data_IF_142268850008
#
_entry.id   IF_142268850008
#
_cell.length_a   1.000
_cell.length_b   1.000
_cell.length_c   1.000
_cell.angle_alpha   90.00
_cell.angle_beta   90.00
_cell.angle_gamma   90.00
#
_symmetry.space_group_name_H-M   'P 1'
#
loop_
_entity.id
_entity.type
_entity.pdbx_description
1 polymer ?
#
# COMPACT_ATOMS: atom_id res chain seq x y z
N UNK A 1 8.06 -6.42 6.94
CA UNK A 1 8.06 -7.58 6.53
C UNK A 1 8.13 -7.10 5.02
N UNK A 2 8.21 -8.21 4.24
CA UNK A 2 8.77 -8.30 2.77
C UNK A 2 10.41 -8.72 2.59
N UNK A 3 11.10 -9.38 1.43
CA UNK A 3 12.21 -10.00 1.42
C UNK A 3 13.21 -8.52 1.23
N UNK A 4 12.37 -7.63 0.17
CA UNK A 4 13.21 -6.35 -0.19
C UNK A 4 13.70 -5.69 1.63
N UNK A 5 13.09 -6.13 2.66
CA UNK A 5 13.06 -5.10 3.83
C UNK A 5 14.67 -6.10 4.87
N UNK A 6 14.69 -7.23 4.17
CA UNK A 6 15.78 -8.00 4.90
C UNK A 6 16.98 -7.62 3.73
N UNK A 7 16.96 -7.25 2.85
CA UNK A 7 17.87 -7.18 1.76
C UNK A 7 18.07 -5.76 2.22
N UNK A 8 17.33 -4.48 2.37
CA UNK A 8 17.81 -3.03 3.15
C UNK A 8 18.83 -3.26 4.50
N UNK A 9 18.28 -4.30 5.35
CA UNK A 9 18.40 -4.41 6.64
C UNK A 9 20.47 -4.72 5.82
N UNK A 10 20.63 -5.74 5.63
CA UNK A 10 22.03 -6.56 5.15
C UNK A 10 22.85 -5.60 4.42
N UNK A 11 22.55 -4.39 3.59
CA UNK A 11 22.85 -3.37 3.08
C UNK A 11 23.33 -2.12 4.07
N UNK A 12 22.37 -1.91 5.40
CA UNK A 12 22.37 -1.31 5.66
C UNK A 12 23.60 -1.88 7.07
N UNK A 13 23.66 -3.10 7.35
CA UNK A 13 24.40 -3.63 8.19
C UNK A 13 26.49 -3.64 7.31
N UNK A 14 26.08 -3.99 6.00
CA UNK A 14 27.14 -4.12 5.31
C UNK A 14 28.28 -2.75 5.36
N UNK A 15 27.05 -1.35 5.32
CA UNK A 15 27.86 -0.07 5.14
C UNK A 15 28.30 0.34 6.71
N UNK A 16 28.02 -0.48 7.66
CA UNK A 16 28.42 0.15 9.46
C UNK A 16 29.62 -1.15 9.48
N UNK A 17 29.50 -2.19 8.89
CA UNK A 17 30.55 -3.40 9.80
C UNK A 17 31.93 -2.78 9.75
N UNK A 18 31.92 -3.11 11.07
CA UNK A 18 33.57 -2.89 11.11
C UNK A 18 33.58 -1.46 12.12
N UNK A 19 32.54 -0.79 11.93
CA UNK A 19 32.36 0.54 12.78
C UNK A 19 31.73 0.42 13.96
N UNK A 20 30.32 -0.29 13.92
CA UNK A 20 29.27 -0.89 14.96
C UNK A 20 29.05 -1.76 15.45
N UNK A 21 29.40 -2.37 16.46
CA UNK A 21 29.18 -3.76 17.30
C UNK A 21 28.11 -4.28 17.24
N UNK A 22 28.59 -5.55 16.77
CA UNK A 22 27.52 -6.45 16.18
C UNK A 22 26.34 -6.79 17.01
N UNK A 23 26.56 -6.37 18.19
CA UNK A 23 25.39 -6.63 19.59
C UNK A 23 24.05 -5.24 18.88
N UNK A 24 25.16 -4.57 18.58
CA UNK A 24 24.18 -2.93 18.27
C UNK A 24 23.26 -3.13 17.07
N UNK A 25 24.19 -4.01 16.19
CA UNK A 25 23.66 -4.12 15.08
C UNK A 25 22.28 -5.41 14.88
N UNK A 26 22.60 -6.21 16.36
CA UNK A 26 21.55 -7.29 16.30
C UNK A 26 20.11 -6.26 16.92
N UNK A 27 20.75 -5.69 18.42
CA UNK A 27 19.45 -4.94 18.77
C UNK A 27 18.66 -4.15 17.87
N UNK A 28 19.50 -3.23 16.92
CA UNK A 28 18.40 -2.53 16.20
C UNK A 28 17.64 -3.03 15.17
N UNK A 29 18.15 -4.49 14.58
CA UNK A 29 17.56 -5.37 13.43
C UNK A 29 16.46 -5.94 14.06
N UNK A 30 16.28 -6.33 15.18
CA UNK A 30 15.12 -6.75 16.74
C UNK A 30 13.95 -6.27 17.10
N UNK A 31 14.58 -4.51 16.85
CA UNK A 31 13.65 -3.35 17.31
C UNK A 31 12.89 -2.29 16.39
N UNK A 32 13.74 -2.44 15.62
CA UNK A 32 13.31 -1.60 14.50
C UNK A 32 11.92 -1.84 13.24
N UNK A 33 11.32 -1.33 13.89
CA UNK A 33 9.69 -1.01 13.89
C UNK A 33 9.51 -0.68 12.04
N UNK A 34 10.22 -0.40 11.47
CA UNK A 34 9.83 0.14 10.18
C UNK A 34 9.75 1.24 9.99
N UNK A 35 9.84 2.11 8.58
CA UNK A 35 9.70 3.76 8.20
C UNK A 35 8.74 3.75 8.02
N UNK A 36 7.58 5.33 8.20
CA UNK A 36 6.58 5.67 8.57
C UNK A 36 6.30 5.32 6.81
N UNK A 37 4.88 5.55 6.88
CA UNK A 37 4.09 5.17 5.89
C UNK A 37 4.78 4.68 4.21
N UNK A 38 5.22 3.25 5.07
CA UNK A 38 6.18 1.95 4.40
C UNK A 38 5.44 0.77 5.09
N UNK A 39 4.56 0.45 4.20
CA UNK A 39 3.78 -0.79 4.53
C UNK A 39 3.28 -0.68 6.57
N UNK A 40 3.42 0.48 6.74
CA UNK A 40 3.50 0.66 7.75
C UNK A 40 1.78 0.35 9.03
N UNK A 41 1.86 -0.83 9.77
CA UNK A 41 0.83 -0.88 10.66
C UNK A 41 0.11 0.06 11.25
N UNK A 42 -1.04 0.48 10.92
CA UNK A 42 -2.10 2.20 11.66
C UNK A 42 -2.98 1.47 12.61
N UNK A 43 -3.71 0.66 12.82
CA UNK A 43 -4.55 0.02 13.36
C UNK A 43 -5.26 -0.92 13.15
N UNK A 44 -5.76 -1.85 14.24
CA UNK A 44 -6.70 -2.78 14.26
C UNK A 44 -8.16 -2.82 14.33
N UNK A 45 -9.03 -2.77 13.97
CA UNK A 45 -10.61 -2.49 14.24
C UNK A 45 -11.47 -3.79 13.50
N UNK A 46 -12.26 -4.17 14.68
CA UNK A 46 -13.07 -5.11 13.93
C UNK A 46 -12.18 -6.45 13.28
N UNK A 47 -11.53 -6.81 13.98
CA UNK A 47 -10.43 -8.27 13.17
C UNK A 47 -9.52 -7.50 11.98
N UNK A 48 -9.92 -6.35 11.23
CA UNK A 48 -9.43 -5.80 9.81
C UNK A 48 -8.08 -4.85 10.75
N UNK A 49 -7.35 -5.73 9.60
CA UNK A 49 -5.93 -4.07 9.77
C UNK A 49 -6.12 -3.90 8.73
N UNK A 50 -5.19 -2.47 9.33
CA UNK A 50 -4.98 -0.96 8.19
C UNK A 50 -3.74 -0.79 8.04
N UNK A 51 -2.92 -0.76 6.95
CA UNK A 51 -1.18 -0.48 6.56
C UNK A 51 -1.53 0.81 5.80
N UNK A 52 -0.66 1.56 5.97
CA UNK A 52 -0.04 2.62 5.07
C UNK A 52 1.21 2.98 4.82
N UNK A 53 1.06 2.66 3.31
CA UNK A 53 1.96 2.07 1.96
C UNK A 53 2.13 3.95 1.37
N UNK A 54 1.93 4.70 1.97
CA UNK A 54 1.68 6.10 1.37
C UNK A 54 2.88 6.49 -0.16
N UNK A 55 3.95 6.00 0.67
CA UNK A 55 5.54 5.94 0.09
C UNK A 55 5.76 5.46 -1.08
N UNK A 56 4.76 4.78 -1.73
CA UNK A 56 4.53 3.54 -2.85
C UNK A 56 3.79 4.63 -4.01
N UNK A 57 4.46 5.61 -4.86
CA UNK A 57 4.37 6.42 -5.21
C UNK A 57 4.41 5.97 -6.84
N UNK A 58 4.73 4.83 -7.13
CA UNK A 58 4.61 4.12 -8.71
C UNK A 58 4.09 2.67 -8.60
N UNK A 59 3.98 2.42 -9.61
CA UNK A 59 3.51 0.77 -9.85
C UNK A 59 4.63 -0.14 -9.32
N UNK A 60 5.81 -0.26 -9.05
CA UNK A 60 6.83 -1.23 -8.89
C UNK A 60 6.75 -1.18 -7.54
N UNK A 61 6.75 0.29 -6.45
CA UNK A 61 6.77 0.00 -5.32
C UNK A 61 5.70 -0.23 -4.99
N UNK A 62 4.31 -0.45 -5.30
CA UNK A 62 2.67 -0.83 -4.98
C UNK A 62 3.31 -2.22 -5.20
N UNK A 63 3.57 -3.02 -6.39
CA UNK A 63 3.96 -4.59 -6.42
C UNK A 63 4.84 -5.34 -5.56
N UNK A 64 5.83 -4.52 -5.04
CA UNK A 64 6.92 -4.37 -4.04
C UNK A 64 5.56 -4.90 -2.41
N UNK A 65 4.97 -4.17 -1.89
CA UNK A 65 3.99 -3.52 -1.60
C UNK A 65 2.95 -5.29 -1.25
N UNK A 66 2.29 -5.38 -2.73
CA UNK A 66 1.56 -6.08 -2.63
C UNK A 66 2.02 -7.66 -2.38
N UNK A 67 3.62 -8.06 -2.65
CA UNK A 67 3.81 -9.40 -2.79
C UNK A 67 4.42 -9.53 -1.09
N UNK A 68 4.73 -8.77 -0.34
CA UNK A 68 4.62 -8.81 1.34
C UNK A 68 3.57 -9.27 1.85
N UNK A 69 2.51 -9.39 1.43
CA UNK A 69 1.16 -10.15 2.33
C UNK A 69 0.76 -11.31 1.83
N UNK A 70 0.71 -12.24 2.41
CA UNK A 70 0.49 -13.73 2.27
C UNK A 70 -1.22 -13.93 1.66
N UNK A 71 -1.88 -12.72 1.80
CA UNK A 71 -3.41 -13.24 1.83
C UNK A 71 -3.66 -12.01 0.78
N UNK A 72 -4.73 -12.48 -0.43
CA UNK A 72 -5.14 -10.62 -0.91
C UNK A 72 -5.76 -10.05 0.11
N UNK A 73 -5.69 -8.50 -0.13
CA UNK A 73 -5.92 -7.73 0.49
C UNK A 73 -6.77 -6.52 -0.23
N UNK A 74 -7.51 -5.66 0.43
CA UNK A 74 -8.41 -4.37 -0.27
C UNK A 74 -7.12 -3.63 -0.20
N UNK A 75 -7.61 -2.80 -1.73
CA UNK A 75 -6.10 -2.01 -1.96
C UNK A 75 -6.87 -0.82 -2.50
N UNK A 76 -6.31 0.10 -1.65
CA UNK A 76 -6.77 1.84 -1.67
C UNK A 76 -5.61 2.33 -3.19
N UNK A 77 -6.03 2.19 -4.12
CA UNK A 77 -4.60 3.38 -5.01
C UNK A 77 -5.19 4.27 -5.96
N UNK A 78 -4.43 4.67 -6.76
CA UNK A 78 -4.76 5.94 -7.48
C UNK A 78 -3.93 7.30 -6.82
N UNK A 79 -4.11 8.57 -7.60
CA UNK A 79 -3.68 9.61 -7.63
C UNK A 79 -3.01 10.49 -8.52
N UNK A 80 -1.90 11.34 -8.74
CA UNK A 80 -1.92 12.18 -9.35
C UNK A 80 -0.59 11.42 -10.24
N UNK A 81 -1.09 11.87 -12.14
CA UNK A 81 -0.66 10.78 -13.26
C UNK A 81 1.06 11.49 -13.53
N UNK A 82 1.88 11.05 -13.45
CA UNK A 82 3.10 11.22 -13.63
C UNK A 82 3.51 10.60 -15.12
N UNK A 83 2.39 10.49 -15.94
CA UNK A 83 2.65 8.98 -17.26
C UNK A 83 2.95 8.08 -17.12
N UNK A 84 3.36 7.17 -16.01
CA UNK A 84 4.07 6.07 -15.88
C UNK A 84 2.98 4.90 -16.51
N UNK A 85 3.53 3.64 -17.14
CA UNK A 85 2.32 2.69 -17.06
C UNK A 85 2.02 2.00 -16.21
N UNK A 86 0.48 1.47 -15.98
CA UNK A 86 -0.09 0.90 -14.92
C UNK A 86 0.00 -0.88 -15.39
N UNK A 87 -0.13 -0.70 -16.58
CA UNK A 87 -0.04 -2.36 -17.36
C UNK A 87 1.00 -3.43 -16.73
N UNK A 88 1.98 -2.75 -15.60
CA UNK A 88 2.84 -4.17 -15.01
C UNK A 88 2.56 -4.25 -13.93
N UNK A 89 1.48 -3.40 -13.30
CA UNK A 89 0.74 -3.53 -11.95
C UNK A 89 -0.50 -4.53 -12.16
N UNK A 90 -1.32 -4.66 -13.13
CA UNK A 90 -2.54 -5.46 -13.45
C UNK A 90 -2.79 -6.57 -13.18
N UNK A 91 -1.44 -7.62 -12.98
CA UNK A 91 -1.52 -8.92 -12.83
C UNK A 91 -1.48 -9.14 -11.28
N UNK A 92 -0.50 -8.02 -10.74
CA UNK A 92 -0.20 -8.35 -9.42
C UNK A 92 -1.79 -8.17 -8.68
N UNK A 93 -2.34 -7.07 -9.29
CA UNK A 93 -3.56 -6.80 -8.64
C UNK A 93 -4.78 -7.94 -8.90
N UNK A 94 -4.77 -8.35 -9.86
CA UNK A 94 -5.37 -9.52 -10.16
C UNK A 94 -5.07 -10.72 -9.51
N UNK A 95 -4.03 -10.39 -8.29
CA UNK A 95 -3.24 -11.98 -8.38
C UNK A 95 -3.48 -11.77 -6.59
N UNK A 96 -3.41 -10.38 -6.19
CA UNK A 96 -3.06 -10.11 -4.71
C UNK A 96 -4.17 -9.51 -4.03
N UNK A 97 -4.78 -8.67 -4.84
CA UNK A 97 -6.33 -8.14 -4.22
C UNK A 97 -7.82 -8.52 -4.73
N UNK A 98 -8.41 -8.68 -3.63
CA UNK A 98 -9.78 -9.02 -3.70
C UNK A 98 -11.03 -7.55 -3.31
N UNK A 99 -10.54 -6.80 -3.26
CA UNK A 99 -11.19 -5.35 -3.51
C UNK A 99 -10.33 -4.24 -4.03
N UNK A 100 -10.58 -3.97 -5.41
CA UNK A 100 -9.97 -2.34 -5.07
C UNK A 100 -10.46 -1.20 -5.15
N UNK A 101 -10.00 -0.15 -4.39
CA UNK A 101 -10.51 1.16 -4.32
C UNK A 101 -10.01 1.93 -5.09
N UNK A 102 -10.18 2.78 -6.17
CA UNK A 102 -9.90 3.90 -7.06
C UNK A 102 -10.13 4.83 -6.80
N UNK A 103 -8.82 6.27 -6.26
CA UNK A 103 -9.31 7.48 -6.60
C UNK A 103 -8.17 8.47 -7.29
N UNK A 104 -8.46 9.16 -7.31
CA UNK A 104 -7.84 10.70 -8.21
C UNK A 104 -7.60 10.02 -9.63
N UNK A 105 -6.68 11.04 -9.98
CA UNK A 105 -6.69 11.58 -11.62
C UNK A 105 -6.14 10.37 -12.37
N UNK A 106 -5.52 9.01 -11.56
CA UNK A 106 -5.10 8.04 -12.35
C UNK A 106 -6.07 6.65 -12.27
N UNK A 107 -7.11 7.09 -11.62
CA UNK A 107 -7.67 5.59 -11.04
C UNK A 107 -8.91 5.48 -12.66
N UNK A 108 -9.11 6.27 -13.61
CA UNK A 108 -9.60 5.65 -14.76
C UNK A 108 -8.24 4.45 -15.73
N UNK A 109 -7.29 5.03 -15.67
CA UNK A 109 -6.31 4.50 -15.68
C UNK A 109 -5.56 2.79 -15.43
N UNK A 110 -5.79 2.88 -14.17
CA UNK A 110 -5.50 1.71 -13.45
C UNK A 110 -6.59 0.85 -13.77
N UNK A 111 -7.49 1.46 -13.63
CA UNK A 111 -8.97 0.38 -13.69
C UNK A 111 -8.65 0.03 -15.35
N UNK A 112 -8.47 0.68 -16.07
CA UNK A 112 -8.46 0.22 -17.64
C UNK A 112 -7.46 -1.08 -17.82
N UNK A 113 -6.01 -0.53 -17.30
CA UNK A 113 -4.68 -1.76 -17.17
C UNK A 113 -5.47 -2.94 -16.49
N UNK A 114 -6.46 -3.16 -15.07
CA UNK A 114 -6.74 -4.09 -14.79
C UNK A 114 -7.99 -5.26 -15.43
N UNK A 115 -8.44 -4.37 -16.22
CA UNK A 115 -9.58 -4.91 -16.60
C UNK A 115 -9.04 -5.24 -18.33
N UNK A 116 -7.95 -5.00 -18.57
CA UNK A 116 -7.31 -5.39 -19.88
C UNK A 116 -6.17 -6.61 -19.31
N UNK A 117 -6.20 -7.07 -18.01
CA UNK A 117 -5.47 -8.19 -17.92
C UNK A 117 -6.37 -9.78 -18.12
N UNK A 118 -6.08 -10.49 -19.36
CA UNK A 118 -6.57 -12.09 -19.55
C UNK A 118 -7.25 -12.52 -18.28
N UNK A 119 -6.56 -11.92 -16.89
CA UNK A 119 -6.95 -13.36 -15.85
C UNK A 119 -7.96 -12.09 -15.03
N UNK A 120 -8.14 -11.02 -15.04
CA UNK A 120 -9.15 -10.04 -14.70
C UNK A 120 -10.50 -10.97 -15.12
N UNK A 121 -11.41 -11.19 -13.36
CA UNK A 121 -12.52 -11.41 -13.27
C UNK A 121 -13.72 -10.24 -11.95
N UNK A 122 -14.64 -9.38 -12.78
CA UNK A 122 -14.97 -8.28 -12.04
C UNK A 122 -15.89 -9.08 -11.01
N UNK A 123 -16.22 -10.47 -10.82
CA UNK A 123 -16.97 -11.33 -9.40
C UNK A 123 -15.77 -11.00 -8.19
N UNK A 124 -14.70 -11.62 -9.08
CA UNK A 124 -13.71 -11.97 -7.89
C UNK A 124 -12.80 -10.80 -7.23
N UNK A 125 -12.90 -9.83 -8.57
CA UNK A 125 -11.83 -8.63 -8.02
C UNK A 125 -13.02 -7.50 -8.25
N UNK A 126 -13.99 -6.67 -7.29
CA UNK A 126 -14.86 -5.70 -7.42
C UNK A 126 -13.99 -4.53 -7.61
N UNK A 127 -14.24 -3.27 -8.27
CA UNK A 127 -13.22 -2.39 -8.44
C UNK A 127 -14.96 -1.02 -8.11
N UNK A 128 -13.96 -0.49 -7.02
CA UNK A 128 -14.82 1.14 -6.45
C UNK A 128 -14.19 2.03 -6.47
N UNK A 129 -14.87 2.90 -6.75
CA UNK A 129 -14.32 4.44 -7.04
C UNK A 129 -14.89 5.83 -5.93
N UNK A 130 -13.77 6.30 -5.33
CA UNK A 130 -14.28 7.08 -4.23
C UNK A 130 -13.43 8.91 -4.81
N UNK A 131 -14.21 9.51 -4.33
CA UNK A 131 -13.92 10.87 -4.31
C UNK A 131 -13.08 11.70 -3.74
N UNK A 132 -12.62 10.77 -2.40
CA UNK A 132 -11.82 11.48 -1.49
C UNK A 132 -11.37 10.10 -0.88
N UNK A 133 -10.52 10.77 0.08
CA UNK A 133 -9.33 9.58 1.06
C UNK A 133 -10.51 8.93 1.91
N UNK A 134 -11.68 9.77 3.09
CA UNK A 134 -12.41 9.53 3.95
C UNK A 134 -13.46 8.22 3.22
N UNK A 135 -13.95 8.97 2.14
CA UNK A 135 -14.88 7.83 1.15
C UNK A 135 -13.99 6.33 0.98
N UNK A 136 -12.56 6.84 0.38
CA UNK A 136 -11.63 5.56 0.02
C UNK A 136 -12.05 4.69 1.09
N UNK A 137 -11.75 5.17 2.39
CA UNK A 137 -11.54 4.21 3.35
C UNK A 137 -12.99 3.96 3.85
N UNK A 138 -14.02 4.70 3.88
CA UNK A 138 -15.38 4.11 4.03
C UNK A 138 -15.66 2.50 3.27
N UNK A 139 -15.54 2.76 1.54
CA UNK A 139 -15.87 1.66 0.74
C UNK A 139 -14.71 0.55 1.25
N UNK A 140 -13.48 0.74 1.66
CA UNK A 140 -12.91 -0.14 2.21
C UNK A 140 -13.11 -0.97 3.04
N UNK A 141 -13.31 -0.24 4.32
CA UNK A 141 -14.38 -0.63 5.27
C UNK A 141 -15.62 -1.62 5.15
N UNK A 142 -16.61 -0.64 4.66
CA UNK A 142 -18.05 -1.99 4.07
C UNK A 142 -17.45 -3.30 3.28
N UNK A 143 -16.19 -3.01 2.76
CA UNK A 143 -16.52 -4.34 1.89
C UNK A 143 -15.02 -4.96 2.83
N UNK A 144 -14.71 -5.12 3.95
CA UNK A 144 -13.66 -5.53 4.67
C UNK A 144 -14.78 -6.45 5.50
N UNK A 145 -13.95 -8.08 6.32
CA UNK A 145 -14.17 -9.13 7.07
C UNK A 145 -13.37 -8.83 8.39
N UNK A 146 -13.94 -9.53 9.08
CA UNK A 146 -12.99 -9.78 10.19
C UNK A 146 -11.62 -10.68 9.61
N UNK A 147 -10.25 -10.54 10.00
CA UNK A 147 -9.01 -11.28 8.91
C UNK A 147 -8.56 -10.54 7.89
N UNK A 148 -9.36 -9.47 7.14
CA UNK A 148 -8.62 -8.71 6.14
C UNK A 148 -7.90 -7.87 6.52
N UNK A 149 -7.22 -7.34 5.60
CA UNK A 149 -6.18 -6.18 5.10
C UNK A 149 -6.49 -5.27 4.40
N UNK A 150 -6.13 -3.87 4.96
CA UNK A 150 -6.72 -2.50 4.11
C UNK A 150 -5.40 -2.38 4.21
N UNK A 151 -4.88 -1.69 2.26
CA UNK A 151 -3.40 -1.17 2.43
C UNK A 151 -4.17 -0.09 1.69
N UNK A 152 -3.47 1.58 1.88
CA UNK A 152 -3.42 2.80 1.41
C UNK A 152 -1.80 2.42 0.28
N UNK A 153 -1.98 1.72 -0.78
CA UNK A 153 -0.53 1.91 -1.89
C UNK A 153 -0.68 2.22 -2.99
N UNK A 154 -0.44 3.35 -3.17
CA UNK A 154 -1.39 4.59 -4.09
C UNK A 154 -0.47 4.38 -5.73
N UNK A 155 0.44 3.73 -6.09
CA UNK A 155 0.93 3.60 -6.99
C UNK A 155 1.40 4.71 -8.23
N UNK A 156 0.92 5.85 -7.18
CA UNK A 156 0.93 7.44 -7.94
C UNK A 156 1.89 8.51 -6.99
N UNK A 157 1.85 9.46 -7.31
CA UNK A 157 2.31 10.44 -6.72
C UNK A 157 0.69 11.15 -6.20
N UNK A 158 1.09 12.03 -5.36
CA UNK A 158 -0.19 12.62 -3.94
C UNK A 158 -0.60 14.30 -4.91
N UNK A 159 -0.07 14.63 -5.71
CA UNK A 159 0.11 15.79 -6.09
C UNK A 159 -1.30 16.72 -6.71
N UNK A 160 -2.24 15.27 -7.45
CA UNK A 160 -3.61 16.19 -7.02
C UNK A 160 -4.71 16.46 -6.06
N UNK A 161 -4.39 15.86 -4.71
CA UNK A 161 -4.80 15.47 -3.76
C UNK A 161 -4.60 16.35 -2.40
N UNK A 162 -3.24 15.87 -2.71
CA UNK A 162 -2.56 16.13 -1.09
C UNK A 162 -1.00 16.78 -2.04
N UNK A 163 -0.36 17.86 -0.99
CA UNK A 163 1.38 18.07 -1.45
C UNK A 163 2.47 17.56 -1.51
N UNK A 164 1.77 16.31 -0.52
CA UNK A 164 3.37 15.14 -0.79
C UNK A 164 3.01 13.73 -0.23
N UNK A 165 3.58 13.06 -0.59
CA UNK A 165 3.02 11.52 0.18
C UNK A 165 2.95 11.32 1.65
N UNK A 166 3.58 12.06 2.13
CA UNK A 166 3.16 12.18 4.03
C UNK A 166 2.51 12.85 4.59
N UNK A 167 1.99 13.66 3.64
CA UNK A 167 0.49 14.31 4.14
C UNK A 167 -1.28 13.71 3.72
N UNK A 168 -0.79 12.93 2.82
CA UNK A 168 -1.33 12.03 2.28
C UNK A 168 -1.53 10.70 3.61
N UNK A 169 0.02 10.04 3.76
CA UNK A 169 -0.33 9.21 4.58
C UNK A 169 -0.63 9.69 6.10
N UNK A 170 -0.32 11.25 6.32
CA UNK A 170 -1.21 11.20 7.50
C UNK A 170 -2.73 11.59 7.53
N UNK A 171 -2.80 11.83 6.70
CA UNK A 171 -4.59 11.69 6.48
C UNK A 171 -5.11 10.69 6.43
N UNK A 172 -4.91 9.45 5.93
CA UNK A 172 -4.86 8.19 5.96
C UNK A 172 -5.13 7.60 7.04
N UNK A 173 -4.12 7.75 7.91
CA UNK A 173 -3.78 6.88 9.16
C UNK A 173 -5.05 8.23 10.33
N UNK A 174 -5.12 9.40 10.04
CA UNK A 174 -6.29 10.11 10.89
C UNK A 174 -7.66 9.62 10.58
N UNK A 175 -7.92 9.31 9.50
CA UNK A 175 -9.28 8.81 8.76
C UNK A 175 -9.24 7.28 9.51
N UNK A 176 -8.34 6.59 9.67
CA UNK A 176 -8.46 5.14 10.04
C UNK A 176 -8.35 5.25 11.75
N UNK A 177 -7.73 5.94 12.49
CA UNK A 177 -8.03 6.17 13.76
C UNK A 177 -9.16 6.59 14.23
N UNK A 178 -10.08 7.51 13.40
CA UNK A 178 -11.30 7.98 13.58
C UNK A 178 -12.05 7.16 13.27
N UNK A 179 -12.30 6.18 12.91
CA UNK A 179 -12.99 5.16 12.58
C UNK A 179 -13.83 4.29 13.99
N UNK A 180 -15.05 4.59 13.86
CA UNK A 180 -15.60 3.66 15.19
C UNK A 180 -16.25 1.97 14.93
#
# INVERSE_FOLDING_TARGET
RGLHNVENLLAAIAAVWGRVPVDVMRQVGSTFTGVEHRIEPVRVLDGVTYYNDSIASSPTRTIAGLRSFDQKIILIAGGYDKKIPYEPLAPEIVAHVKVLVLMGATAPRIEKAVREDPNFDPQALPILHADSMQHAVELARGAAKPGDIVSLSPASASFDLYPNFEVRGRDYKRIVNELQ
#
